data_IF_361838222976
#
_entry.id   IF_361838222976
#
_cell.length_a   1.000
_cell.length_b   1.000
_cell.length_c   1.000
_cell.angle_alpha   90.00
_cell.angle_beta   90.00
_cell.angle_gamma   90.00
#
_symmetry.space_group_name_H-M   'P 1'
#
loop_
_entity.id
_entity.type
_entity.pdbx_description
1 polymer ?
#
# COMPACT_ATOMS: atom_id res chain seq x y z
N UNK A 1 -7.02 21.49 -34.66
CA UNK A 1 -6.30 19.88 -34.63
C UNK A 1 -6.28 19.39 -33.28
N UNK A 2 -7.40 18.79 -32.75
CA UNK A 2 -7.07 17.90 -31.25
C UNK A 2 -6.03 17.19 -31.29
N UNK A 3 -4.85 17.00 -30.62
CA UNK A 3 -4.18 15.98 -30.89
C UNK A 3 -4.71 14.64 -30.60
N UNK A 4 -4.71 13.50 -31.03
CA UNK A 4 -5.12 12.02 -30.60
C UNK A 4 -4.51 11.62 -29.80
N UNK A 5 -4.97 11.41 -28.51
CA UNK A 5 -4.88 10.91 -27.02
C UNK A 5 -4.39 9.30 -27.42
N UNK A 6 -2.91 8.94 -27.80
CA UNK A 6 -2.64 7.94 -27.35
C UNK A 6 -3.50 7.47 -25.87
N UNK A 7 -4.26 6.53 -25.80
CA UNK A 7 -4.91 6.21 -25.12
C UNK A 7 -3.69 5.05 -24.75
N UNK A 8 -3.22 4.65 -23.61
CA UNK A 8 -2.06 3.55 -23.15
C UNK A 8 -2.75 2.46 -23.69
N UNK A 9 -2.41 1.48 -24.27
CA UNK A 9 -2.51 0.57 -24.81
C UNK A 9 -2.81 -0.31 -23.49
N UNK A 10 -3.52 -1.35 -23.11
CA UNK A 10 -4.25 -2.33 -22.13
C UNK A 10 -2.97 -3.58 -22.23
N UNK A 11 -1.65 -3.42 -21.87
CA UNK A 11 -0.54 -4.72 -21.77
C UNK A 11 -1.27 -5.98 -21.00
N UNK A 12 -0.56 -7.17 -20.98
CA UNK A 12 -1.58 -8.61 -20.49
C UNK A 12 -0.99 -7.94 -19.63
N UNK A 13 -0.13 -7.71 -18.70
CA UNK A 13 0.37 -7.72 -16.87
C UNK A 13 -0.65 -6.68 -16.60
N UNK A 14 -1.16 -5.21 -17.29
CA UNK A 14 -2.25 -4.67 -16.64
C UNK A 14 -3.82 -5.22 -16.60
N UNK A 15 -4.27 -5.86 -17.45
CA UNK A 15 -5.08 -6.69 -17.45
C UNK A 15 -5.32 -7.79 -16.41
N UNK A 16 -4.03 -8.55 -16.38
CA UNK A 16 -4.11 -9.19 -14.93
C UNK A 16 -4.25 -8.90 -13.34
N UNK A 17 -3.81 -7.99 -13.62
CA UNK A 17 -3.64 -6.90 -12.18
C UNK A 17 -5.46 -6.64 -11.76
N UNK A 18 -5.95 -6.18 -13.33
CA UNK A 18 -7.46 -5.61 -13.07
C UNK A 18 -8.38 -6.82 -12.91
N UNK A 19 -8.19 -7.81 -13.46
CA UNK A 19 -9.03 -9.28 -13.20
C UNK A 19 -8.85 -9.82 -11.92
N UNK A 20 -7.57 -9.88 -11.25
CA UNK A 20 -7.56 -10.29 -10.00
C UNK A 20 -7.75 -8.77 -8.66
N UNK A 21 -8.13 -8.05 -8.92
CA UNK A 21 -8.59 -6.58 -8.02
C UNK A 21 -9.94 -6.92 -8.40
N UNK A 22 -10.62 -7.14 -9.40
CA UNK A 22 -12.42 -7.62 -9.52
C UNK A 22 -12.49 -9.01 -8.68
N UNK A 23 -11.57 -9.89 -8.78
CA UNK A 23 -12.01 -10.84 -8.27
C UNK A 23 -11.83 -10.78 -6.27
N UNK A 24 -10.47 -10.15 -6.16
CA UNK A 24 -10.43 -10.53 -4.67
C UNK A 24 -10.96 -9.39 -3.81
N UNK A 25 -11.32 -8.70 -4.51
CA UNK A 25 -12.19 -7.26 -3.34
C UNK A 25 -13.61 -6.80 -4.37
N UNK A 26 -14.43 -7.78 -4.75
CA UNK A 26 -16.16 -7.81 -5.21
C UNK A 26 -16.51 -6.23 -5.78
N UNK A 27 -15.37 -6.05 -6.73
CA UNK A 27 -15.59 -4.45 -7.07
C UNK A 27 -16.95 -4.68 -8.16
N UNK A 28 -17.71 -3.85 -7.74
CA UNK A 28 -18.99 -3.18 -8.45
C UNK A 28 -19.65 -2.19 -8.96
N UNK A 29 -18.72 -0.97 -8.35
CA UNK A 29 -18.79 0.06 -9.01
C UNK A 29 -17.08 0.92 -8.85
N UNK A 30 -17.24 2.14 -9.18
CA UNK A 30 -16.37 2.79 -9.70
C UNK A 30 -15.35 3.11 -8.43
N UNK A 31 -16.37 3.25 -7.28
CA UNK A 31 -15.72 3.81 -6.30
C UNK A 31 -14.74 2.50 -5.17
N UNK A 32 -15.49 1.14 -5.84
CA UNK A 32 -14.71 0.09 -4.97
C UNK A 32 -13.35 -0.16 -5.55
N UNK A 33 -13.00 0.33 -6.89
CA UNK A 33 -12.27 0.11 -7.33
C UNK A 33 -10.94 1.06 -6.98
N UNK A 34 -11.03 2.48 -6.75
CA UNK A 34 -10.63 3.17 -5.86
C UNK A 34 -10.15 2.64 -4.19
N UNK A 35 -11.14 2.25 -3.65
CA UNK A 35 -11.10 1.40 -2.51
C UNK A 35 -10.11 0.61 -2.35
N UNK A 36 -9.96 -0.55 -2.95
CA UNK A 36 -9.52 -1.52 -3.38
C UNK A 36 -8.02 -1.02 -3.74
N UNK A 37 -7.76 -0.58 -4.45
CA UNK A 37 -6.30 0.07 -4.53
C UNK A 37 -5.75 1.13 -3.85
N UNK A 38 -6.50 2.07 -3.07
CA UNK A 38 -5.75 2.32 -1.63
C UNK A 38 -5.31 1.61 -0.77
N UNK A 39 -6.68 0.08 -0.42
CA UNK A 39 -6.23 -0.78 0.42
C UNK A 39 -4.94 -1.66 0.07
N UNK A 40 -4.65 -2.23 -1.42
CA UNK A 40 -3.91 -2.86 -1.83
C UNK A 40 -2.48 -2.02 -1.72
N UNK A 41 -2.22 -0.42 -1.86
CA UNK A 41 -1.06 0.17 -2.37
C UNK A 41 -0.70 0.20 -0.41
N UNK A 42 -1.57 0.72 0.71
CA UNK A 42 -1.56 0.79 1.94
C UNK A 42 -0.74 -0.37 2.66
N UNK A 43 -1.70 -1.60 2.19
CA UNK A 43 -0.81 -3.26 2.55
C UNK A 43 0.30 -3.43 2.19
N UNK A 44 0.79 -3.07 0.82
CA UNK A 44 1.90 -2.71 0.50
C UNK A 44 3.38 -2.30 0.89
N UNK A 45 2.96 -0.70 1.22
CA UNK A 45 3.89 0.37 1.79
C UNK A 45 4.06 -0.27 3.12
N UNK A 46 3.05 -0.54 3.95
CA UNK A 46 3.22 -1.21 5.39
C UNK A 46 3.90 -2.48 5.34
N UNK A 47 3.50 -3.26 4.61
CA UNK A 47 4.77 -4.59 4.36
C UNK A 47 6.26 -4.16 3.95
N UNK A 48 6.40 -3.32 3.55
CA UNK A 48 7.79 -2.46 3.33
C UNK A 48 8.23 -1.92 4.39
N UNK A 49 7.39 -1.53 4.71
CA UNK A 49 7.62 -0.56 5.95
C UNK A 49 8.03 -1.44 7.58
N UNK A 50 7.09 -2.48 7.51
CA UNK A 50 7.72 -3.77 8.56
C UNK A 50 8.74 -4.45 8.32
N UNK A 51 9.07 -4.75 6.82
CA UNK A 51 10.78 -5.36 6.68
C UNK A 51 11.96 -4.69 6.99
N UNK A 52 11.40 -3.05 6.67
CA UNK A 52 12.36 -2.16 7.04
C UNK A 52 12.72 -2.25 8.52
N UNK A 53 11.83 -2.39 9.45
CA UNK A 53 11.90 -2.46 10.91
C UNK A 53 12.31 -3.54 11.35
N UNK A 54 11.84 -5.02 10.53
CA UNK A 54 12.60 -5.80 11.06
C UNK A 54 13.72 -5.95 11.03
N UNK A 55 14.47 -5.73 9.75
CA UNK A 55 15.79 -5.34 9.38
C UNK A 55 16.74 -4.80 10.34
N UNK A 56 15.97 -3.34 10.69
CA UNK A 56 16.77 -2.63 11.72
C UNK A 56 16.91 -3.18 12.86
N UNK A 57 15.98 -3.70 13.61
CA UNK A 57 15.96 -4.51 14.82
C UNK A 57 16.75 -5.35 14.93
N UNK A 58 17.65 -6.32 13.55
CA UNK A 58 17.80 -7.18 13.66
C UNK A 58 19.43 -7.09 13.91
N UNK A 59 19.80 -5.86 13.46
CA UNK A 59 21.08 -5.14 13.17
C UNK A 59 21.04 -4.69 14.60
N UNK A 60 20.54 -4.12 15.17
CA UNK A 60 20.45 -3.66 16.82
C UNK A 60 20.31 -4.89 17.32
N UNK A 61 20.24 -6.31 17.33
CA UNK A 61 20.10 -7.24 18.21
C UNK A 61 21.50 -7.97 17.63
N UNK A 62 21.96 -8.18 16.79
CA UNK A 62 23.16 -8.26 16.44
C UNK A 62 24.39 -7.65 17.41
N UNK A 63 24.39 -6.24 17.28
CA UNK A 63 24.92 -5.29 18.13
C UNK A 63 24.59 -5.54 20.00
N UNK A 64 23.83 -5.53 19.88
CA UNK A 64 23.02 -5.89 21.61
C UNK A 64 22.07 -7.26 21.75
N UNK A 65 22.65 -8.23 22.25
CA UNK A 65 21.67 -9.33 22.10
C UNK A 65 19.95 -9.58 23.45
N UNK A 66 20.69 -7.98 24.18
CA UNK A 66 19.37 -8.17 25.31
C UNK A 66 18.15 -6.84 24.42
N UNK A 67 18.57 -6.14 23.25
CA UNK A 67 18.24 -5.21 22.55
C UNK A 67 16.42 -5.50 22.30
N UNK A 68 15.55 -4.72 22.75
CA UNK A 68 14.08 -5.16 22.71
C UNK A 68 13.34 -3.50 22.17
N UNK A 69 12.96 -3.66 20.84
CA UNK A 69 12.34 -2.49 20.25
C UNK A 69 11.17 -2.10 20.97
N UNK A 70 11.05 -0.74 21.81
CA UNK A 70 10.03 -0.60 22.27
C UNK A 70 8.97 0.13 21.29
N UNK A 71 9.12 0.54 19.95
CA UNK A 71 8.10 0.79 18.85
C UNK A 71 7.39 -0.29 19.04
N UNK A 72 7.12 -1.27 19.18
CA UNK A 72 6.34 -2.26 19.10
C UNK A 72 5.12 -2.72 20.03
N UNK A 73 5.38 -1.61 21.22
CA UNK A 73 3.86 -1.97 22.01
C UNK A 73 2.65 -0.82 20.88
N UNK A 74 2.09 -1.80 20.41
CA UNK A 74 0.91 -1.56 19.30
C UNK A 74 0.32 -0.22 19.35
N UNK A 75 0.90 1.18 18.93
CA UNK A 75 0.17 1.95 18.79
C UNK A 75 -0.77 2.31 17.42
N UNK A 76 -1.89 2.46 17.91
CA UNK A 76 -3.16 2.23 17.21
C UNK A 76 -3.04 3.20 15.51
N UNK A 77 -2.86 2.96 14.55
CA UNK A 77 -2.84 3.88 13.27
C UNK A 77 -3.89 5.16 13.81
N UNK A 78 -3.29 6.07 13.84
CA UNK A 78 -4.24 7.54 14.06
C UNK A 78 -4.70 7.73 12.91
N UNK A 79 -5.79 7.49 12.36
CA UNK A 79 -7.10 7.92 11.52
C UNK A 79 -6.72 9.11 10.96
N UNK A 80 -5.67 9.57 9.96
CA UNK A 80 -5.61 10.78 9.47
C UNK A 80 -6.74 11.17 8.81
N UNK A 81 -7.96 11.80 9.44
CA UNK A 81 -8.86 12.02 8.44
C UNK A 81 -8.52 12.82 7.12
N UNK A 82 -9.11 12.37 6.32
CA UNK A 82 -9.08 12.45 4.11
C UNK A 82 -9.49 14.03 4.18
N UNK A 83 -9.83 14.64 4.66
CA UNK A 83 -10.38 15.89 4.70
C UNK A 83 -8.97 17.36 4.67
N UNK A 84 -8.22 17.43 5.14
CA UNK A 84 -7.00 18.15 5.26
C UNK A 84 -5.78 18.18 4.39
N UNK A 85 -5.82 17.60 3.21
CA UNK A 85 -4.38 17.03 2.04
C UNK A 85 -4.62 18.09 0.79
N UNK A 86 -5.46 19.42 0.61
CA UNK A 86 -5.82 20.18 -0.33
C UNK A 86 -5.96 21.19 -0.24
N UNK A 87 -4.91 22.49 0.54
CA UNK A 87 -5.55 23.37 0.96
C UNK A 87 -3.75 23.90 0.49
#
# INVERSE_FOLDING_TARGET
>A
MERPRKSPSMSDGKREIISRLIEEYDIRFAEDIQNALRDLLGRTVQGMMEGEMETQKKEKQEEDPAYTDPRMATKPRRSVPTMDLWK
#
